data_IF_372030745280
#
_entry.id   IF_372030745280
#
_cell.length_a   1.000
_cell.length_b   1.000
_cell.length_c   1.000
_cell.angle_alpha   90.00
_cell.angle_beta   90.00
_cell.angle_gamma   90.00
#
_symmetry.space_group_name_H-M   'P 1'
#
loop_
_entity.id
_entity.type
_entity.pdbx_description
1 polymer ?
2 non-polymer ?
3 water ?
#
# COMPACT_ATOMS: atom_id res chain seq x y z
N UNK A 1 1.29 6.62 -16.21
CA UNK A 1 2.04 5.36 -16.38
C UNK A 1 1.67 4.37 -15.26
N UNK A 2 2.08 3.14 -15.53
CA UNK A 2 1.75 2.00 -14.69
C UNK A 2 2.96 1.27 -14.17
N UNK A 3 2.94 1.15 -12.87
CA UNK A 3 4.03 0.56 -12.04
C UNK A 3 3.52 -0.80 -11.56
N UNK A 4 4.41 -1.76 -11.57
CA UNK A 4 4.06 -3.10 -11.10
C UNK A 4 4.68 -3.29 -9.70
N UNK A 5 3.88 -3.92 -8.88
CA UNK A 5 4.11 -4.34 -7.54
C UNK A 5 3.69 -5.83 -7.44
N UNK A 6 4.65 -6.59 -6.96
CA UNK A 6 4.53 -8.01 -6.74
C UNK A 6 4.00 -8.34 -5.31
N UNK A 7 3.13 -9.31 -5.25
CA UNK A 7 2.58 -9.85 -3.96
C UNK A 7 3.34 -11.15 -3.67
N UNK A 8 4.18 -11.09 -2.67
CA UNK A 8 5.11 -12.21 -2.36
C UNK A 8 5.00 -12.80 -0.95
N UNK A 9 5.19 -14.12 -0.99
CA UNK A 9 5.31 -14.89 0.28
C UNK A 9 6.64 -14.51 0.97
N UNK A 10 7.69 -14.37 0.19
CA UNK A 10 9.05 -14.06 0.70
C UNK A 10 9.73 -13.06 -0.21
N UNK A 11 10.22 -11.96 0.33
CA UNK A 11 10.87 -10.89 -0.46
C UNK A 11 11.61 -9.93 0.45
N UNK A 12 11.95 -8.78 -0.11
CA UNK A 12 12.68 -7.74 0.69
C UNK A 12 11.82 -7.38 1.94
N UNK A 13 12.41 -7.61 3.09
CA UNK A 13 11.80 -7.36 4.41
C UNK A 13 11.32 -8.62 5.08
N UNK A 14 11.28 -9.78 4.44
CA UNK A 14 10.86 -11.03 5.03
C UNK A 14 9.60 -11.65 4.46
N UNK A 15 8.81 -12.31 5.26
CA UNK A 15 7.62 -13.01 4.87
C UNK A 15 6.42 -12.08 4.64
N UNK A 16 5.67 -12.36 3.60
CA UNK A 16 4.41 -11.66 3.26
C UNK A 16 4.67 -10.17 3.02
N UNK A 17 5.21 -9.84 1.88
CA UNK A 17 5.57 -8.51 1.47
C UNK A 17 5.11 -8.11 0.02
N UNK A 18 5.00 -6.81 -0.12
CA UNK A 18 4.72 -6.17 -1.39
C UNK A 18 6.14 -5.73 -1.82
N UNK A 19 6.38 -5.83 -3.12
CA UNK A 19 7.77 -5.33 -3.53
C UNK A 19 7.57 -4.54 -4.83
N UNK A 20 7.80 -3.27 -4.81
CA UNK A 20 8.21 -2.45 -3.72
C UNK A 20 7.05 -2.14 -2.71
N UNK A 21 7.51 -1.85 -1.50
CA UNK A 21 6.53 -1.56 -0.42
C UNK A 21 6.22 -0.08 -0.38
N UNK A 22 7.02 0.74 -1.02
CA UNK A 22 6.88 2.20 -1.14
C UNK A 22 6.92 2.60 -2.63
N UNK A 23 5.83 3.18 -3.06
CA UNK A 23 5.61 3.62 -4.42
C UNK A 23 5.34 5.12 -4.53
N UNK A 24 6.09 5.79 -5.37
CA UNK A 24 5.89 7.25 -5.65
C UNK A 24 5.21 7.39 -7.00
N UNK A 25 4.08 7.99 -7.14
CA UNK A 25 3.31 8.11 -8.39
C UNK A 25 2.91 9.58 -8.58
N UNK A 26 2.47 9.81 -9.81
CA UNK A 26 1.91 11.09 -10.22
C UNK A 26 0.42 10.83 -10.40
N UNK A 27 -0.36 11.89 -10.29
CA UNK A 27 -1.82 11.74 -10.48
C UNK A 27 -2.02 11.19 -11.90
N UNK A 28 -2.93 10.23 -12.04
CA UNK A 28 -3.22 9.57 -13.33
C UNK A 28 -2.47 8.23 -13.40
N UNK A 29 -1.39 8.03 -12.59
CA UNK A 29 -0.64 6.78 -12.61
C UNK A 29 -1.54 5.62 -12.09
N UNK A 30 -1.18 4.43 -12.44
CA UNK A 30 -1.82 3.22 -11.94
C UNK A 30 -0.73 2.29 -11.40
N UNK A 31 -1.18 1.37 -10.52
CA UNK A 31 -0.29 0.27 -10.09
C UNK A 31 -0.97 -1.02 -10.61
N UNK A 32 -0.14 -1.90 -11.11
CA UNK A 32 -0.67 -3.27 -11.38
C UNK A 32 -0.02 -4.15 -10.29
N UNK A 33 -0.83 -4.77 -9.47
CA UNK A 33 -0.38 -5.65 -8.37
C UNK A 33 -0.38 -7.08 -9.01
N UNK A 34 0.79 -7.71 -8.94
CA UNK A 34 0.95 -9.03 -9.59
C UNK A 34 0.92 -10.16 -8.59
N UNK A 35 0.07 -11.15 -8.87
CA UNK A 35 -0.02 -12.32 -7.99
C UNK A 35 1.16 -13.25 -8.21
N UNK A 36 2.36 -12.85 -7.96
CA UNK A 36 3.61 -13.60 -8.06
C UNK A 36 3.40 -14.90 -7.32
N UNK A 37 2.94 -14.72 -6.08
CA UNK A 37 2.55 -15.86 -5.23
C UNK A 37 1.03 -15.68 -5.07
N UNK A 38 0.35 -16.78 -4.97
CA UNK A 38 -1.10 -16.80 -4.78
C UNK A 38 -1.42 -16.46 -3.31
N UNK A 39 -2.73 -16.19 -3.13
CA UNK A 39 -3.23 -15.99 -1.76
C UNK A 39 -3.05 -14.56 -1.22
N UNK A 40 -2.76 -13.62 -2.05
CA UNK A 40 -2.61 -12.20 -1.61
C UNK A 40 -3.68 -11.33 -2.23
N UNK A 41 -4.00 -10.22 -1.55
CA UNK A 41 -4.91 -9.21 -2.18
C UNK A 41 -4.33 -7.83 -1.77
N UNK A 42 -5.15 -6.84 -2.11
CA UNK A 42 -4.88 -5.45 -1.76
C UNK A 42 -6.22 -4.82 -1.26
N UNK A 43 -6.07 -4.15 -0.13
CA UNK A 43 -7.30 -3.50 0.44
C UNK A 43 -6.87 -2.24 1.13
N UNK A 44 -7.72 -1.25 0.97
CA UNK A 44 -7.43 0.05 1.67
C UNK A 44 -7.34 -0.22 3.21
N UNK A 45 -6.47 0.50 3.87
CA UNK A 45 -6.51 0.49 5.35
C UNK A 45 -7.29 1.82 5.71
N UNK A 46 -8.49 1.66 6.27
CA UNK A 46 -9.32 2.86 6.59
C UNK A 46 -8.53 3.83 7.43
N UNK A 47 -8.59 5.12 7.14
CA UNK A 47 -7.91 6.20 7.84
C UNK A 47 -6.55 6.45 7.15
N UNK A 48 -6.28 5.66 6.09
CA UNK A 48 -4.98 5.86 5.38
C UNK A 48 -5.28 6.14 3.89
N UNK A 49 -6.02 7.23 3.64
CA UNK A 49 -6.36 7.62 2.25
C UNK A 49 -6.88 9.05 2.18
N UNK A 50 -6.59 9.73 1.09
CA UNK A 50 -7.14 11.11 0.98
C UNK A 50 -8.64 10.99 0.84
N UNK A 51 -9.32 12.06 1.31
CA UNK A 51 -10.80 12.06 1.29
C UNK A 51 -11.22 12.11 -0.16
N UNK A 52 -12.22 11.32 -0.47
CA UNK A 52 -12.63 11.29 -1.91
C UNK A 52 -12.11 10.09 -2.67
N UNK A 53 -11.03 9.45 -2.19
CA UNK A 53 -10.51 8.24 -2.86
C UNK A 53 -11.50 7.08 -2.67
N UNK A 54 -11.66 6.27 -3.70
CA UNK A 54 -12.55 5.08 -3.65
C UNK A 54 -11.85 3.98 -2.80
N UNK A 55 -12.69 3.19 -2.14
CA UNK A 55 -12.16 2.10 -1.27
C UNK A 55 -11.81 0.96 -2.25
N UNK A 56 -10.64 0.38 -2.00
CA UNK A 56 -10.14 -0.72 -2.85
C UNK A 56 -10.19 -2.02 -2.04
N UNK A 57 -10.70 -3.06 -2.69
CA UNK A 57 -10.75 -4.38 -2.10
C UNK A 57 -10.77 -5.36 -3.31
N UNK A 58 -9.59 -5.93 -3.53
CA UNK A 58 -9.37 -6.83 -4.64
C UNK A 58 -9.61 -8.28 -4.25
N UNK A 59 -9.75 -9.09 -5.29
CA UNK A 59 -9.94 -10.55 -5.13
C UNK A 59 -8.59 -11.23 -5.04
N UNK A 60 -8.60 -12.07 -3.96
CA UNK A 60 -7.41 -12.84 -3.63
C UNK A 60 -6.88 -13.69 -4.82
N UNK A 61 -5.58 -13.60 -5.00
CA UNK A 61 -4.89 -14.37 -6.05
C UNK A 61 -5.03 -13.86 -7.47
N UNK A 62 -5.68 -12.70 -7.67
CA UNK A 62 -5.84 -12.13 -9.03
C UNK A 62 -4.96 -10.90 -9.22
N UNK A 63 -4.61 -10.67 -10.51
CA UNK A 63 -3.83 -9.41 -10.82
C UNK A 63 -4.91 -8.31 -10.63
N UNK A 64 -4.50 -7.12 -10.29
CA UNK A 64 -5.47 -6.05 -10.10
C UNK A 64 -4.79 -4.74 -10.46
N UNK A 65 -5.55 -3.86 -10.97
CA UNK A 65 -5.06 -2.53 -11.30
C UNK A 65 -5.87 -1.50 -10.50
N UNK A 66 -5.07 -0.53 -9.96
CA UNK A 66 -5.68 0.58 -9.22
C UNK A 66 -5.16 1.88 -9.85
N UNK A 67 -6.10 2.69 -10.33
CA UNK A 67 -5.73 3.99 -10.91
C UNK A 67 -5.85 5.02 -9.76
N UNK A 68 -4.95 5.98 -9.76
CA UNK A 68 -4.88 6.98 -8.71
C UNK A 68 -5.11 8.38 -9.27
N UNK A 69 -6.13 9.06 -8.76
CA UNK A 69 -6.31 10.44 -9.20
C UNK A 69 -6.12 11.46 -8.10
N UNK A 70 -6.54 11.17 -6.88
CA UNK A 70 -6.44 12.15 -5.79
C UNK A 70 -5.03 12.14 -5.29
N UNK A 71 -4.39 13.23 -5.08
CA UNK A 71 -3.01 13.24 -4.49
C UNK A 71 -3.06 12.98 -2.97
N UNK A 72 -1.97 12.49 -2.44
CA UNK A 72 -1.91 12.20 -0.99
C UNK A 72 -1.28 10.83 -0.74
N UNK A 73 -1.38 10.41 0.51
CA UNK A 73 -0.80 9.24 1.10
C UNK A 73 -1.85 8.13 1.31
N UNK A 74 -1.53 6.96 0.78
CA UNK A 74 -2.47 5.81 0.83
C UNK A 74 -1.77 4.64 1.55
N UNK A 75 -2.48 3.93 2.42
CA UNK A 75 -1.86 2.72 3.02
C UNK A 75 -2.79 1.54 2.54
N UNK A 76 -2.07 0.50 2.16
CA UNK A 76 -2.84 -0.69 1.70
C UNK A 76 -2.30 -1.89 2.50
N UNK A 77 -3.20 -2.81 2.71
CA UNK A 77 -2.87 -4.08 3.37
C UNK A 77 -3.25 -5.20 2.36
N UNK A 78 -2.66 -6.36 2.71
CA UNK A 78 -3.07 -7.64 2.15
C UNK A 78 -4.05 -8.16 3.23
N UNK A 79 -5.34 -8.26 2.95
CA UNK A 79 -6.28 -8.70 4.01
C UNK A 79 -5.93 -9.88 4.79
N UNK A 80 -5.70 -11.06 4.19
CA UNK A 80 -5.37 -12.28 4.92
C UNK A 80 -4.01 -12.15 5.64
N UNK A 81 -3.07 -11.29 5.18
CA UNK A 81 -1.78 -11.20 5.90
C UNK A 81 -1.50 -9.89 6.59
N UNK A 82 -2.53 -9.13 6.97
CA UNK A 82 -2.29 -7.83 7.67
C UNK A 82 -1.57 -8.01 9.02
N UNK A 83 -1.97 -9.01 9.79
CA UNK A 83 -1.41 -9.32 11.10
C UNK A 83 0.07 -9.71 10.98
N UNK A 84 0.45 -10.22 9.80
CA UNK A 84 1.77 -10.58 9.38
C UNK A 84 2.55 -9.42 8.75
N UNK A 85 2.04 -8.20 8.78
CA UNK A 85 2.73 -7.03 8.29
C UNK A 85 2.75 -6.84 6.78
N UNK A 86 1.80 -7.46 6.06
CA UNK A 86 1.88 -7.22 4.55
C UNK A 86 1.13 -5.94 4.22
N UNK A 87 1.84 -4.86 4.10
CA UNK A 87 1.38 -3.49 3.87
C UNK A 87 2.24 -2.76 2.85
N UNK A 88 1.72 -1.76 2.24
CA UNK A 88 2.43 -0.91 1.31
C UNK A 88 1.89 0.55 1.51
N UNK A 89 2.78 1.42 1.07
CA UNK A 89 2.46 2.88 1.13
C UNK A 89 2.63 3.48 -0.27
N UNK A 90 1.63 4.19 -0.68
CA UNK A 90 1.52 4.86 -1.98
C UNK A 90 1.47 6.37 -1.79
N UNK A 91 2.38 7.07 -2.45
CA UNK A 91 2.38 8.56 -2.38
C UNK A 91 2.12 9.04 -3.79
N UNK A 92 1.07 9.87 -3.88
CA UNK A 92 0.60 10.38 -5.16
C UNK A 92 0.83 11.89 -5.20
N UNK A 93 1.51 12.38 -6.21
CA UNK A 93 1.64 13.88 -6.32
C UNK A 93 2.36 14.43 -5.09
N UNK A 94 2.10 15.71 -4.86
CA UNK A 94 2.79 16.50 -3.84
C UNK A 94 1.94 16.85 -2.61
N UNK A 95 0.68 16.65 -2.69
CA UNK A 95 -0.21 17.02 -1.53
C UNK A 95 0.04 16.13 -0.38
N UNK A 96 0.13 16.71 0.84
CA UNK A 96 0.40 15.89 2.02
C UNK A 96 -0.62 16.21 3.15
N UNK A 97 -1.78 16.65 2.74
CA UNK A 97 -2.90 17.00 3.64
C UNK A 97 -3.22 15.86 4.60
N UNK A 98 -3.26 14.61 4.16
CA UNK A 98 -3.59 13.47 4.98
C UNK A 98 -2.43 12.74 5.63
N UNK A 99 -1.21 13.22 5.47
CA UNK A 99 -0.03 12.55 6.12
C UNK A 99 -0.14 12.40 7.64
N UNK A 100 -0.43 13.41 8.39
CA UNK A 100 -0.47 13.29 9.89
C UNK A 100 -1.57 12.31 10.24
N UNK A 101 -2.72 12.38 9.57
CA UNK A 101 -3.80 11.44 9.77
C UNK A 101 -3.40 9.98 9.51
N UNK A 102 -2.74 9.80 8.36
CA UNK A 102 -2.40 8.41 7.90
C UNK A 102 -1.34 7.82 8.82
N UNK A 103 -0.37 8.62 9.23
CA UNK A 103 0.74 8.17 10.12
C UNK A 103 0.24 7.85 11.53
N UNK A 104 -0.88 8.51 11.96
CA UNK A 104 -1.51 8.29 13.25
C UNK A 104 -2.29 7.03 13.39
N UNK A 105 -2.61 6.33 12.31
CA UNK A 105 -3.38 5.04 12.44
C UNK A 105 -2.44 4.07 13.12
N UNK A 106 -2.95 3.27 14.09
CA UNK A 106 -2.10 2.37 14.85
C UNK A 106 -2.24 0.96 14.25
N UNK A 107 -1.24 0.20 14.54
CA UNK A 107 -1.18 -1.21 14.00
C UNK A 107 -0.45 -2.07 15.04
N UNK A 108 -0.45 -3.42 14.77
CA UNK A 108 0.35 -4.31 15.65
C UNK A 108 1.84 -3.92 15.44
N UNK A 109 2.63 -4.33 16.40
CA UNK A 109 4.05 -4.08 16.49
C UNK A 109 4.81 -4.33 15.20
N UNK A 110 4.62 -5.51 14.66
CA UNK A 110 5.23 -6.02 13.43
C UNK A 110 4.91 -5.20 12.23
N UNK A 111 3.67 -4.80 12.03
CA UNK A 111 3.24 -3.96 10.90
C UNK A 111 3.80 -2.55 11.11
N UNK A 112 3.76 -2.05 12.33
CA UNK A 112 4.23 -0.70 12.66
C UNK A 112 5.73 -0.56 12.26
N UNK A 113 6.44 -1.63 12.57
CA UNK A 113 7.89 -1.61 12.35
C UNK A 113 8.20 -1.57 10.89
N UNK A 114 7.30 -2.12 10.12
CA UNK A 114 7.48 -2.10 8.65
C UNK A 114 7.17 -0.75 8.09
N UNK A 115 6.12 -0.08 8.63
CA UNK A 115 5.74 1.23 8.11
C UNK A 115 6.72 2.34 8.47
N UNK A 116 7.32 2.20 9.68
CA UNK A 116 8.23 3.26 10.13
C UNK A 116 9.23 3.81 9.15
N UNK A 117 9.99 2.91 8.53
CA UNK A 117 11.01 3.31 7.56
C UNK A 117 10.42 3.82 6.26
N UNK A 118 9.21 3.41 5.96
CA UNK A 118 8.55 3.89 4.73
C UNK A 118 8.13 5.34 4.98
N UNK A 119 7.54 5.56 6.17
CA UNK A 119 7.13 6.94 6.46
C UNK A 119 8.38 7.83 6.43
N UNK A 120 9.43 7.29 7.04
CA UNK A 120 10.69 8.05 7.15
C UNK A 120 11.20 8.53 5.81
N UNK A 121 11.04 7.73 4.81
CA UNK A 121 11.43 7.92 3.43
C UNK A 121 10.53 8.82 2.62
N UNK A 122 9.49 9.36 3.15
CA UNK A 122 8.50 10.26 2.59
C UNK A 122 8.63 11.64 3.21
N UNK A 123 9.30 11.65 4.35
CA UNK A 123 9.62 12.86 5.11
C UNK A 123 11.04 13.35 4.79
X LIG B 1 -0.79 -11.51 1.46
#
# INVERSE_FOLDING_TARGET
DEVAVKMLNSGPGGMMVFDPALVRLKPGDSIKFLPTDKGHNVETIKGMAPDGADYVKTTVGQEAVVKFDKEGVYGFKCAPHYMMGMVALVVVGDKRDNLEAAKSVQHNKLTQKRLDPLFAQIQ
CU CU
#
